data_IF_586772704272
#
_entry.id   IF_586772704272
#
_cell.length_a   1.000
_cell.length_b   1.000
_cell.length_c   1.000
_cell.angle_alpha   90.00
_cell.angle_beta   90.00
_cell.angle_gamma   90.00
#
_symmetry.space_group_name_H-M   'P 1'
#
loop_
_entity.id
_entity.type
_entity.pdbx_description
1 polymer ?
#
# COMPACT_ATOMS: atom_id res chain seq x y z
N UNK A 1 9.84 -3.97 -13.25
CA UNK A 1 9.58 -3.39 -14.00
C UNK A 1 8.15 -2.34 -13.70
N UNK A 2 8.74 -0.33 -13.38
CA UNK A 2 7.88 -0.18 -13.43
C UNK A 2 7.00 0.86 -14.08
N UNK A 3 5.10 0.47 -13.92
CA UNK A 3 4.38 0.71 -14.61
C UNK A 3 4.58 0.32 -16.16
N UNK A 4 3.27 -0.42 -17.09
CA UNK A 4 3.98 -1.02 -18.30
C UNK A 4 3.65 0.17 -19.34
N UNK A 5 4.02 -0.20 -20.35
CA UNK A 5 3.32 0.43 -21.57
C UNK A 5 1.94 -0.27 -22.10
N UNK A 6 1.19 -0.01 -22.15
CA UNK A 6 -0.30 -0.66 -22.62
C UNK A 6 -0.70 -1.07 -24.12
N UNK A 7 0.76 -0.63 -25.15
CA UNK A 7 0.74 -1.02 -26.39
C UNK A 7 1.62 -1.66 -26.87
N UNK A 8 2.38 -2.40 -25.70
CA UNK A 8 3.25 -3.57 -25.49
C UNK A 8 2.11 -4.83 -24.87
N UNK A 9 2.43 -6.05 -25.38
CA UNK A 9 1.39 -7.56 -24.31
C UNK A 9 2.42 -7.67 -23.37
N UNK A 10 1.44 -7.92 -22.78
CA UNK A 10 2.30 -7.72 -21.08
C UNK A 10 3.18 -9.46 -21.30
N UNK A 11 2.94 -10.15 -21.82
CA UNK A 11 3.38 -11.48 -22.05
C UNK A 11 4.97 -11.27 -22.95
N UNK A 12 5.17 -10.14 -23.41
CA UNK A 12 6.27 -10.03 -24.41
C UNK A 12 7.33 -9.27 -23.67
N UNK A 13 6.14 -8.01 -22.38
CA UNK A 13 7.51 -7.85 -21.25
C UNK A 13 7.92 -8.67 -20.61
N UNK A 14 6.94 -9.81 -20.19
CA UNK A 14 7.64 -10.91 -19.16
C UNK A 14 8.88 -11.42 -19.92
N UNK A 15 8.17 -11.91 -21.22
CA UNK A 15 9.64 -13.07 -21.88
C UNK A 15 10.77 -11.83 -21.70
N UNK A 16 10.86 -10.16 -22.19
CA UNK A 16 12.07 -9.78 -21.90
C UNK A 16 12.49 -9.95 -20.59
N UNK A 17 11.76 -9.57 -19.90
CA UNK A 17 12.38 -9.32 -18.14
C UNK A 17 13.06 -11.40 -17.92
N UNK A 18 12.23 -12.60 -18.53
CA UNK A 18 12.58 -13.40 -18.23
C UNK A 18 14.13 -13.38 -18.59
N UNK A 19 14.89 -12.78 -19.92
CA UNK A 19 15.86 -13.15 -20.37
C UNK A 19 16.38 -12.59 -19.68
N UNK A 20 16.84 -11.36 -19.00
CA UNK A 20 17.49 -10.72 -17.74
C UNK A 20 18.15 -12.04 -16.46
N UNK A 21 16.95 -12.57 -16.26
CA UNK A 21 17.50 -13.93 -15.36
C UNK A 21 18.00 -14.80 -15.90
N UNK A 22 17.86 -15.32 -16.83
CA UNK A 22 18.39 -15.86 -17.52
C UNK A 22 19.47 -15.90 -18.16
N UNK A 23 20.03 -14.36 -18.27
CA UNK A 23 21.09 -14.08 -18.22
C UNK A 23 22.10 -13.70 -16.79
N UNK A 24 21.46 -13.59 -15.93
CA UNK A 24 21.75 -13.72 -14.51
C UNK A 24 22.31 -12.47 -14.23
N UNK A 25 21.64 -11.32 -14.96
CA UNK A 25 21.46 -10.09 -14.55
C UNK A 25 20.84 -9.91 -13.56
N UNK A 26 19.69 -10.63 -12.81
CA UNK A 26 18.90 -10.37 -11.87
C UNK A 26 18.45 -11.70 -11.56
N UNK A 27 17.59 -12.06 -10.49
CA UNK A 27 17.35 -13.32 -9.58
C UNK A 27 15.90 -13.40 -10.08
N UNK A 28 15.19 -12.52 -9.92
CA UNK A 28 13.67 -12.33 -10.30
C UNK A 28 13.29 -11.24 -10.57
N UNK A 29 12.12 -11.16 -11.01
CA UNK A 29 11.12 -10.29 -12.03
C UNK A 29 10.05 -9.72 -11.21
N UNK A 30 9.77 -8.43 -10.91
CA UNK A 30 8.67 -7.83 -10.72
C UNK A 30 7.39 -6.69 -11.81
N UNK A 31 6.69 -6.04 -11.08
CA UNK A 31 6.29 -5.29 -11.64
C UNK A 31 5.71 -4.26 -10.27
N UNK A 32 4.91 -3.19 -11.28
CA UNK A 32 4.69 -2.05 -10.65
C UNK A 32 3.00 -1.97 -10.86
N UNK A 33 2.30 -1.46 -9.94
CA UNK A 33 0.60 -0.74 -10.37
C UNK A 33 0.30 -1.76 -12.27
N UNK A 34 0.18 -3.27 -12.00
CA UNK A 34 -0.08 -3.86 -12.69
C UNK A 34 -1.68 -4.55 -12.63
N UNK A 35 -2.86 -4.91 -13.14
CA UNK A 35 -3.75 -5.19 -12.90
C UNK A 35 -3.98 -6.77 -12.59
N UNK A 36 -5.08 -7.60 -12.13
CA UNK A 36 -4.93 -9.06 -12.23
C UNK A 36 -4.63 -10.00 -12.93
N UNK A 37 -5.50 -9.42 -13.87
CA UNK A 37 -5.55 -10.23 -15.10
C UNK A 37 -4.04 -9.93 -15.46
N UNK A 38 -3.25 -9.26 -15.66
CA UNK A 38 -2.15 -8.93 -16.17
C UNK A 38 -0.89 -9.68 -15.53
N UNK A 39 -1.10 -9.65 -14.57
CA UNK A 39 -0.14 -10.20 -13.48
C UNK A 39 -0.21 -11.84 -13.80
N UNK A 40 -1.43 -12.58 -14.18
CA UNK A 40 -1.80 -13.89 -14.14
C UNK A 40 -0.93 -14.14 -15.61
N UNK A 41 -1.20 -13.44 -16.63
CA UNK A 41 -0.47 -13.59 -18.17
C UNK A 41 1.12 -13.40 -17.80
N UNK A 42 1.62 -12.23 -17.44
CA UNK A 42 2.90 -12.27 -17.04
C UNK A 42 3.87 -13.46 -16.02
N UNK A 43 2.47 -13.87 -15.58
CA UNK A 43 2.75 -15.34 -14.42
C UNK A 43 3.28 -16.67 -15.52
N UNK A 44 2.44 -16.28 -16.38
CA UNK A 44 2.30 -17.58 -17.13
C UNK A 44 3.39 -18.07 -17.70
N UNK A 45 4.11 -16.15 -18.25
CA UNK A 45 5.83 -16.68 -19.34
C UNK A 45 6.92 -17.07 -18.01
N UNK A 46 7.01 -16.40 -17.18
CA UNK A 46 7.98 -16.11 -16.09
C UNK A 46 7.45 -15.98 -14.76
N UNK A 47 7.55 -17.23 -13.42
CA UNK A 47 7.10 -16.54 -12.19
C UNK A 47 7.04 -15.13 -11.75
N UNK A 48 7.10 -14.30 -11.39
CA UNK A 48 6.66 -13.01 -10.80
C UNK A 48 7.20 -12.76 -9.69
N UNK A 49 7.98 -12.35 -8.59
CA UNK A 49 8.16 -12.32 -7.08
C UNK A 49 7.57 -11.33 -6.55
N UNK A 50 7.56 -10.01 -7.11
CA UNK A 50 6.66 -9.55 -6.36
C UNK A 50 5.91 -9.11 -7.11
N UNK A 51 4.95 -8.04 -6.79
CA UNK A 51 4.32 -6.62 -7.22
C UNK A 51 4.31 -5.24 -6.54
N UNK A 52 4.30 -4.30 -6.85
CA UNK A 52 4.48 -2.88 -5.90
C UNK A 52 3.13 -2.65 -6.70
N UNK A 53 2.17 -1.91 -5.45
CA UNK A 53 0.81 -1.29 -5.99
C UNK A 53 0.71 -0.32 -4.73
N UNK A 54 -0.06 0.96 -5.04
CA UNK A 54 -0.30 1.75 -3.41
C UNK A 54 -1.43 0.84 -2.71
N UNK A 55 -1.44 0.68 -1.67
CA UNK A 55 -1.95 -0.24 -0.94
C UNK A 55 -2.06 0.25 0.73
N UNK A 56 -3.46 0.85 0.80
CA UNK A 56 -3.59 1.49 2.44
C UNK A 56 -5.45 1.26 3.13
N UNK A 57 -5.73 1.53 3.96
CA UNK A 57 -7.11 2.14 4.54
C UNK A 57 -7.42 2.81 3.53
N UNK A 58 -6.50 3.65 3.21
CA UNK A 58 -6.96 4.92 1.78
C UNK A 58 -7.36 4.57 0.53
N UNK A 59 -6.05 3.70 0.15
CA UNK A 59 -6.48 3.08 -0.84
C UNK A 59 -6.68 1.19 -1.41
N UNK A 60 -8.08 0.96 -1.09
CA UNK A 60 -8.19 -0.11 -1.35
C UNK A 60 -8.54 -1.01 -2.44
N UNK A 61 -7.98 -0.15 -3.83
CA UNK A 61 -8.32 -0.72 -4.90
C UNK A 61 -7.84 -2.63 -5.16
N UNK A 62 -6.47 -2.51 -4.58
CA UNK A 62 -5.96 -3.90 -4.69
C UNK A 62 -6.46 -5.24 -4.31
N UNK A 63 -7.70 -4.90 -3.31
CA UNK A 63 -8.60 -5.47 -2.75
C UNK A 63 -9.62 -6.36 -3.67
N UNK A 64 -9.51 -5.73 -5.35
CA UNK A 64 -10.55 -6.25 -6.31
C UNK A 64 -9.69 -6.84 -6.99
N UNK A 65 -8.99 -7.81 -6.29
CA UNK A 65 -8.75 -9.01 -7.35
C UNK A 65 -6.78 -9.14 -7.21
N UNK A 66 -6.71 -7.99 -6.97
CA UNK A 66 -4.80 -7.92 -7.12
C UNK A 66 -4.34 -8.74 -5.78
N UNK A 67 -4.20 -8.17 -4.90
CA UNK A 67 -3.88 -9.22 -3.21
C UNK A 67 -4.35 -10.43 -2.95
N UNK A 68 -5.22 -11.14 -3.95
CA UNK A 68 -6.07 -12.78 -3.84
C UNK A 68 -5.27 -13.41 -5.24
N UNK A 69 -4.92 -12.32 -6.27
CA UNK A 69 -4.16 -12.90 -6.95
C UNK A 69 -2.31 -13.13 -6.98
N UNK A 70 -2.20 -12.26 -5.78
CA UNK A 70 -0.92 -12.12 -5.33
C UNK A 70 -0.34 -14.06 -4.43
N UNK A 71 -1.68 -13.30 -3.60
CA UNK A 71 -1.69 -15.09 -3.02
C UNK A 71 -1.51 -16.41 -3.46
N UNK A 72 -2.45 -15.98 -4.47
CA UNK A 72 -2.48 -17.24 -5.54
C UNK A 72 -1.56 -18.31 -6.35
N UNK A 73 -0.82 -16.82 -6.50
CA UNK A 73 0.58 -17.33 -7.53
C UNK A 73 1.78 -17.25 -6.94
N UNK A 74 1.74 -17.14 -5.22
CA UNK A 74 3.11 -17.06 -4.32
C UNK A 74 3.76 -15.41 -4.80
N UNK A 75 2.83 -14.88 -5.21
CA UNK A 75 3.84 -13.23 -5.49
C UNK A 75 3.78 -12.37 -4.30
N UNK A 76 4.51 -12.05 -3.81
CA UNK A 76 4.79 -10.64 -2.75
C UNK A 76 3.68 -9.61 -3.65
N UNK A 77 2.89 -8.99 -2.44
CA UNK A 77 2.29 -8.06 -2.24
C UNK A 77 2.93 -6.41 -1.66
N UNK A 78 3.87 -5.94 -2.17
CA UNK A 78 4.75 -4.68 -1.87
C UNK A 78 3.98 -3.29 -1.66
N UNK A 79 3.35 -3.44 -0.35
CA UNK A 79 2.19 -2.05 -0.19
C UNK A 79 3.16 -0.18 -0.21
N UNK A 80 3.24 -0.05 -1.01
CA UNK A 80 3.66 1.66 -1.15
C UNK A 80 2.41 2.13 -0.29
N UNK A 81 3.09 3.50 -0.34
CA UNK A 81 1.96 4.55 0.95
C UNK A 81 0.93 3.89 1.95
N UNK A 82 1.56 3.21 2.78
CA UNK A 82 0.65 2.42 3.78
C UNK A 82 0.05 3.25 4.43
N UNK A 83 0.88 4.42 4.78
CA UNK A 83 0.14 5.58 5.80
C UNK A 83 -0.63 6.52 5.32
N UNK A 84 -1.32 5.93 4.27
CA UNK A 84 -2.08 7.39 3.10
C UNK A 84 -0.88 8.26 2.54
N UNK A 85 0.20 8.69 2.98
CA UNK A 85 1.06 9.47 2.80
C UNK A 85 0.88 10.71 4.08
N UNK A 86 0.94 10.37 5.11
CA UNK A 86 0.94 10.84 6.56
C UNK A 86 -0.88 10.98 6.97
N UNK A 87 -1.91 10.97 6.10
CA UNK A 87 -3.51 11.04 6.52
C UNK A 87 -3.46 9.86 7.72
N UNK A 88 -2.80 8.63 7.57
CA UNK A 88 -2.98 7.68 8.82
C UNK A 88 -2.01 7.38 10.34
N UNK A 89 -1.79 8.90 10.05
CA UNK A 89 -0.56 8.89 10.91
C UNK A 89 -0.93 9.91 12.42
N UNK A 90 -0.44 9.78 13.76
CA UNK A 90 -0.44 11.15 14.59
C UNK A 90 -0.36 12.48 14.29
N UNK A 91 0.55 12.35 13.42
CA UNK A 91 1.11 13.88 12.98
C UNK A 91 0.82 14.20 11.20
N UNK A 92 -0.11 14.27 10.83
CA UNK A 92 -0.73 14.38 9.75
C UNK A 92 -0.24 15.55 8.99
N UNK A 93 0.37 16.12 7.78
CA UNK A 93 0.71 16.99 7.32
C UNK A 93 -0.14 17.62 7.09
N UNK A 94 0.14 19.14 7.65
CA UNK A 94 -0.88 20.66 7.01
C UNK A 94 -1.02 20.82 5.76
N UNK A 95 -2.69 21.19 5.47
CA UNK A 95 -2.46 20.97 4.24
C UNK A 95 -1.79 22.74 3.37
N UNK A 96 -0.62 23.73 4.43
CA UNK A 96 0.30 23.74 3.39
C UNK A 96 1.30 23.22 3.00
N UNK A 97 1.88 22.86 4.02
CA UNK A 97 2.60 21.35 3.99
C UNK A 97 2.78 20.57 2.69
N UNK A 98 1.71 20.06 2.20
CA UNK A 98 0.63 19.13 1.22
C UNK A 98 1.06 19.69 0.24
N UNK A 99 0.61 21.71 -0.19
CA UNK A 99 0.70 21.98 -1.00
C UNK A 99 1.91 22.33 -1.48
N UNK A 100 3.10 22.57 -0.78
CA UNK A 100 4.70 22.71 -1.21
C UNK A 100 5.17 21.41 -1.58
N UNK A 101 4.45 19.94 -1.65
CA UNK A 101 5.44 19.11 -2.21
C UNK A 101 4.46 18.53 -3.35
N UNK A 102 5.01 18.64 -4.62
CA UNK A 102 5.42 18.52 -5.91
C UNK A 102 3.89 17.49 -6.32
N UNK A 103 4.22 16.44 -5.91
CA UNK A 103 3.10 15.22 -5.88
C UNK A 103 1.85 15.58 -4.99
N UNK A 104 1.70 16.03 -3.64
CA UNK A 104 0.68 16.08 -2.64
C UNK A 104 -0.44 17.23 -3.72
N UNK A 105 0.48 18.30 -4.34
CA UNK A 105 -0.25 19.49 -4.66
C UNK A 105 -1.44 18.94 -5.79
N UNK A 106 -1.02 17.92 -6.92
CA UNK A 106 -1.53 17.62 -8.30
C UNK A 106 -2.60 16.92 -7.47
N UNK A 107 -2.48 15.76 -6.28
CA UNK A 107 -3.46 14.30 -6.33
C UNK A 107 -5.01 14.99 -5.21
N UNK A 108 -5.92 14.25 -5.99
CA UNK A 108 -6.88 14.94 -5.67
C UNK A 108 -7.27 14.91 -4.01
N UNK A 109 -6.77 13.99 -3.49
CA UNK A 109 -7.06 13.21 -2.07
C UNK A 109 -6.26 14.66 -1.25
N UNK A 110 -5.80 15.47 -1.69
CA UNK A 110 -4.98 16.62 -1.04
C UNK A 110 -5.38 18.02 -1.93
N UNK A 111 -6.81 18.09 -2.77
CA UNK A 111 -7.02 19.07 -2.74
C UNK A 111 -8.25 19.67 -1.02
N UNK A 112 -7.96 21.15 -1.30
CA UNK A 112 -8.76 21.74 -0.09
C UNK A 112 -9.69 21.36 0.28
N UNK A 113 -10.70 20.88 -0.56
CA UNK A 113 -11.94 20.41 0.55
C UNK A 113 -11.94 19.07 0.62
N UNK A 114 -11.41 17.75 -0.54
CA UNK A 114 -11.20 16.42 -0.13
C UNK A 114 -10.08 16.40 1.16
N UNK A 115 -9.29 17.43 1.04
CA UNK A 115 -8.29 17.33 2.36
C UNK A 115 -9.23 17.16 3.75
N UNK A 116 -9.73 18.63 3.82
CA UNK A 116 -10.44 18.83 5.02
C UNK A 116 -11.35 17.12 5.45
N UNK A 117 -11.85 17.29 4.13
CA UNK A 117 -12.83 15.61 4.61
C UNK A 117 -11.83 14.36 5.03
N UNK A 118 -10.86 13.98 4.57
CA UNK A 118 -9.98 13.18 4.98
C UNK A 118 -9.31 13.21 6.41
N UNK A 119 -9.09 14.79 6.68
CA UNK A 119 -8.68 14.93 7.73
C UNK A 119 -9.50 14.61 8.76
N UNK A 120 -10.86 14.52 8.69
CA UNK A 120 -12.09 14.52 9.46
C UNK A 120 -12.32 12.88 9.57
N UNK A 121 -12.17 12.54 8.48
CA UNK A 121 -12.31 10.68 8.31
C UNK A 121 -11.52 10.11 9.35
N UNK A 122 -9.81 10.49 8.90
CA UNK A 122 -8.63 10.06 9.54
C UNK A 122 -8.51 10.25 11.19
N UNK A 123 -9.31 11.36 11.80
CA UNK A 123 -9.42 11.48 12.97
C UNK A 123 -9.90 10.29 13.78
N UNK A 124 -11.11 9.80 13.05
CA UNK A 124 -11.71 9.05 13.55
C UNK A 124 -11.05 7.64 13.94
N UNK A 125 -9.61 7.43 12.91
CA UNK A 125 -9.04 6.23 12.90
C UNK A 125 -7.97 6.68 13.42
N UNK A 126 -7.69 7.43 14.18
CA UNK A 126 -6.75 7.98 15.16
C UNK A 126 -7.21 8.22 16.47
N UNK A 127 -8.63 8.52 17.07
CA UNK A 127 -9.07 7.93 17.68
C UNK A 127 -9.42 6.70 18.24
N UNK A 128 -9.50 5.93 17.07
CA UNK A 128 -9.57 4.53 17.46
C UNK A 128 -8.24 4.11 17.80
N UNK A 129 -7.35 4.26 17.41
CA UNK A 129 -5.51 3.73 17.66
C UNK A 129 -5.46 4.20 19.32
N UNK A 130 -5.67 5.55 19.52
CA UNK A 130 -5.46 5.77 20.99
C UNK A 130 -6.62 4.81 22.02
N UNK A 131 -7.60 4.54 21.40
CA UNK A 131 -8.33 3.98 22.49
C UNK A 131 -7.32 2.36 22.35
N UNK A 132 -7.25 1.57 21.39
CA UNK A 132 -6.47 0.24 21.69
C UNK A 132 -5.12 0.42 21.78
N UNK A 133 -4.72 1.95 22.54
CA UNK A 133 -3.41 1.80 23.21
C UNK A 133 -2.08 2.03 22.77
N UNK A 134 -2.32 2.43 21.09
CA UNK A 134 -1.17 2.60 20.13
C UNK A 134 -1.34 4.13 19.23
N UNK A 135 -0.71 4.22 18.19
CA UNK A 135 -0.44 5.12 16.96
C UNK A 135 -0.91 4.94 16.29
N UNK A 136 -1.78 5.63 14.91
CA UNK A 136 -2.33 5.53 14.13
C UNK A 136 -1.38 5.12 13.32
N UNK A 137 -0.41 5.49 13.06
CA UNK A 137 1.13 4.63 12.01
C UNK A 137 1.42 3.33 12.27
N UNK A 138 1.16 2.41 13.80
CA UNK A 138 0.99 1.41 13.94
C UNK A 138 0.31 0.73 13.74
N UNK A 139 -1.13 1.34 13.78
CA UNK A 139 -2.49 0.73 13.53
C UNK A 139 -2.43 0.46 12.16
N UNK A 140 -2.10 1.42 11.20
CA UNK A 140 -2.32 1.22 9.98
C UNK A 140 -1.16 -0.08 9.38
N UNK A 141 -0.14 -0.04 9.82
CA UNK A 141 1.00 -0.95 9.40
C UNK A 141 0.41 -2.49 9.81
N UNK A 142 -0.08 -2.78 11.15
CA UNK A 142 -0.78 -3.74 11.25
C UNK A 142 -2.22 -3.98 10.71
N UNK A 143 -2.70 -3.43 10.30
CA UNK A 143 -4.15 -3.63 9.35
C UNK A 143 -3.36 -3.91 7.99
N UNK A 144 -2.55 -3.73 7.04
CA UNK A 144 -2.30 -4.15 6.52
C UNK A 144 -1.31 -5.31 6.37
N UNK A 145 -0.66 -5.88 7.29
CA UNK A 145 0.14 -6.92 7.53
C UNK A 145 -0.86 -8.49 7.74
N UNK A 146 -2.32 -7.82 8.45
CA UNK A 146 -3.80 -8.93 8.36
C UNK A 146 -4.20 -9.17 7.42
N UNK A 147 -3.49 -8.48 6.10
CA UNK A 147 -4.63 -8.92 4.86
C UNK A 147 -3.72 -10.01 4.18
N UNK A 148 -3.02 -10.45 4.54
CA UNK A 148 -1.91 -11.79 4.35
C UNK A 148 -0.61 -11.69 4.27
N UNK A 149 0.02 -13.00 4.91
CA UNK A 149 1.53 -12.84 4.97
C UNK A 149 2.30 -12.81 3.42
N UNK A 150 1.91 -12.79 2.58
CA UNK A 150 2.37 -12.29 1.09
C UNK A 150 1.95 -10.42 1.14
N UNK A 151 1.64 -9.75 1.90
CA UNK A 151 1.58 -8.31 2.11
C UNK A 151 2.75 -7.85 2.84
N UNK A 152 3.40 -7.29 2.10
CA UNK A 152 4.91 -6.08 2.81
C UNK A 152 4.61 -4.75 2.69
N UNK A 153 4.28 -4.38 3.71
CA UNK A 153 3.95 -2.74 3.27
C UNK A 153 5.29 -2.15 3.25
N UNK A 154 5.68 -1.48 2.77
CA UNK A 154 7.05 -0.16 2.74
C UNK A 154 7.12 1.41 3.09
N UNK A 155 7.04 1.48 4.53
CA UNK A 155 6.45 3.06 4.46
C UNK A 155 7.94 3.54 4.40
N UNK A 156 8.07 4.75 4.47
CA UNK A 156 9.16 5.86 4.50
C UNK A 156 9.38 6.86 5.50
N UNK A 157 9.39 6.93 6.22
CA UNK A 157 9.93 8.27 6.95
C UNK A 157 11.64 8.96 7.19
N UNK A 158 11.63 10.03 7.66
CA UNK A 158 13.10 10.73 8.27
C UNK A 158 13.06 10.92 9.18
N UNK A 159 11.94 10.40 10.44
CA UNK A 159 12.35 10.93 11.41
C UNK A 159 12.33 9.39 12.45
N UNK A 160 13.21 9.27 13.36
CA UNK A 160 13.84 7.91 14.14
C UNK A 160 12.28 7.78 14.99
N UNK A 161 12.03 8.76 15.77
CA UNK A 161 10.52 8.45 16.21
C UNK A 161 9.25 7.74 15.50
N UNK A 162 9.03 8.41 14.66
CA UNK A 162 8.11 7.90 13.44
C UNK A 162 8.49 6.51 12.74
N UNK A 163 9.89 6.30 12.77
CA UNK A 163 10.45 4.70 12.38
C UNK A 163 10.17 3.88 13.58
N UNK A 164 10.25 4.25 14.39
CA UNK A 164 9.74 3.20 15.63
C UNK A 164 8.58 3.21 16.26
N UNK A 165 7.66 3.84 16.03
CA UNK A 165 5.95 4.11 15.74
C UNK A 165 5.46 2.99 14.46
N UNK A 166 6.16 3.10 13.27
CA UNK A 166 5.80 2.24 12.20
C UNK A 166 6.45 0.79 12.38
N UNK A 167 7.50 0.56 12.74
CA UNK A 167 7.87 -0.82 13.43
C UNK A 167 7.01 -1.39 14.65
N UNK A 168 6.59 -0.49 15.56
CA UNK A 168 6.29 -1.20 16.73
C UNK A 168 4.64 -1.67 15.88
N UNK A 169 3.80 -1.72 14.47
CA UNK A 169 3.16 -2.04 14.15
C UNK A 169 3.35 -3.56 13.67
N UNK A 170 4.51 -3.74 13.42
CA UNK A 170 4.46 -5.42 12.96
C UNK A 170 4.56 -5.70 14.37
N UNK A 171 4.37 -5.64 15.68
CA UNK A 171 4.19 -6.37 16.54
C UNK A 171 2.76 -6.65 16.94
N UNK A 172 1.66 -6.22 16.58
CA UNK A 172 0.55 -5.72 16.94
C UNK A 172 -0.42 -6.72 16.77
N UNK A 173 -1.07 -7.47 17.44
CA UNK A 173 -1.50 -8.26 16.65
C UNK A 173 -3.31 -8.23 16.30
N UNK A 174 -4.36 -7.83 15.72
CA UNK A 174 -5.51 -7.48 15.32
C UNK A 174 -6.34 -8.39 15.25
N UNK A 175 -7.19 -8.39 16.48
CA UNK A 175 -8.63 -9.22 17.12
C UNK A 175 -9.81 -8.84 15.48
N UNK A 176 -10.52 -10.04 15.50
CA UNK A 176 -11.25 -9.79 14.33
C UNK A 176 -12.72 -8.58 15.07
N UNK A 177 -12.24 -8.36 16.05
CA UNK A 177 -13.24 -7.09 16.92
C UNK A 177 -12.49 -5.39 16.42
N UNK A 178 -11.63 -5.28 16.59
CA UNK A 178 -10.61 -4.89 16.24
C UNK A 178 -10.30 -4.16 14.42
N UNK A 179 -10.20 -5.18 13.91
CA UNK A 179 -10.29 -5.11 12.36
C UNK A 179 -12.14 -4.56 11.72
N UNK A 180 -13.26 -4.87 12.55
CA UNK A 180 -14.60 -4.11 12.37
C UNK A 180 -14.54 -2.69 12.92
N UNK A 181 -13.82 -2.46 14.25
CA UNK A 181 -13.69 -1.00 14.47
C UNK A 181 -12.86 -0.21 13.53
N UNK A 182 -12.10 -0.51 12.83
CA UNK A 182 -11.07 -0.19 11.94
C UNK A 182 -12.06 0.11 10.76
N UNK A 183 -12.77 -0.86 10.34
CA UNK A 183 -13.52 -0.87 8.82
C UNK A 183 -14.92 0.45 8.82
N UNK A 184 -15.49 -0.10 10.42
CA UNK A 184 -16.58 0.67 10.83
C UNK A 184 -15.76 2.85 10.69
N UNK A 185 -14.15 3.05 11.27
CA UNK A 185 -13.40 4.67 11.37
C UNK A 185 -13.16 4.67 9.88
N UNK A 186 -12.85 4.10 9.51
CA UNK A 186 -12.45 3.82 7.58
C UNK A 186 -13.11 3.10 6.67
N UNK A 187 -14.37 3.43 6.53
CA UNK A 187 -14.97 2.20 5.26
C UNK A 187 -13.61 2.36 4.23
N UNK A 188 -14.03 1.41 3.12
CA UNK A 188 -13.68 1.34 1.96
C UNK A 188 -14.86 2.39 0.80
N UNK A 189 -13.74 3.00 0.11
CA UNK A 189 -14.05 4.21 -0.58
C UNK A 189 -14.12 5.98 0.47
N UNK A 190 -13.66 5.68 1.44
CA UNK A 190 -14.14 6.75 2.23
C UNK A 190 -13.05 7.79 2.05
#
# INVERSE_FOLDING_TARGET
MHRRDSLVPIEEVAQSLAELVKSGKTRQIGFSEIAPTSLELAHAVHPVAAVQSEYSLATRAPELGLVQKCAQLGTTMVAFSPVARSLLTDHPLSFEACKSLAFMRVNPRFQEDTYKLNMQKSAQFRALASELGTSASALAIAWLLSQGEHVVPIPGTRSVSHLDELVSGAGLSLSPTDLEAIEQALPVGW
#
